data_IF_575081182690
#
_entry.id   IF_575081182690
#
_cell.length_a   1.000
_cell.length_b   1.000
_cell.length_c   1.000
_cell.angle_alpha   90.00
_cell.angle_beta   90.00
_cell.angle_gamma   90.00
#
_symmetry.space_group_name_H-M   'P 1'
#
loop_
_entity.id
_entity.type
_entity.pdbx_description
1 polymer ?
#
# COMPACT_ATOMS: atom_id res chain seq x y z
N UNK A 1 1.20 9.79 1.50
CA UNK A 1 1.89 8.85 1.98
C UNK A 1 3.37 9.01 1.95
N UNK A 2 3.99 9.83 2.85
CA UNK A 2 5.26 9.86 3.09
C UNK A 2 5.96 9.15 4.18
N UNK A 3 5.28 8.67 5.39
CA UNK A 3 5.94 7.57 6.30
C UNK A 3 6.65 6.80 5.89
N UNK A 4 8.25 6.52 6.61
CA UNK A 4 8.68 5.06 6.33
C UNK A 4 8.38 4.01 7.11
N UNK A 5 7.95 2.93 6.73
CA UNK A 5 7.42 1.68 7.15
C UNK A 5 7.45 1.44 8.50
N UNK A 6 8.79 1.76 9.36
CA UNK A 6 8.82 2.06 10.66
C UNK A 6 7.68 2.25 11.21
N UNK A 7 7.25 3.41 10.68
CA UNK A 7 6.35 4.59 11.83
C UNK A 7 4.99 4.19 11.35
N UNK A 8 4.84 3.39 10.11
CA UNK A 8 3.39 2.37 10.28
C UNK A 8 3.39 1.19 10.93
N UNK A 9 4.07 0.70 11.73
CA UNK A 9 4.38 -0.63 12.23
C UNK A 9 2.92 -0.33 13.42
N UNK A 10 3.24 1.08 14.34
CA UNK A 10 2.38 1.02 15.10
C UNK A 10 1.89 2.29 15.53
N UNK A 11 0.40 2.24 15.54
CA UNK A 11 -0.74 3.33 15.79
C UNK A 11 -0.46 4.09 15.55
N UNK A 12 0.24 4.74 17.39
CA UNK A 12 0.79 6.15 17.57
C UNK A 12 1.36 6.34 16.79
N UNK A 13 2.68 6.10 16.29
CA UNK A 13 3.51 6.95 15.12
C UNK A 13 2.84 6.71 13.89
N UNK A 14 1.85 5.91 13.68
CA UNK A 14 1.29 5.76 12.26
C UNK A 14 0.15 7.15 12.74
N UNK A 15 -0.61 7.62 13.66
CA UNK A 15 -1.25 8.81 13.26
C UNK A 15 -0.17 10.07 13.61
N UNK A 16 0.83 10.22 13.80
CA UNK A 16 2.07 10.91 14.13
C UNK A 16 2.44 11.65 12.62
N UNK A 17 3.12 10.54 12.35
CA UNK A 17 3.46 10.62 11.02
C UNK A 17 2.33 10.96 9.77
N UNK A 18 1.47 10.92 9.63
CA UNK A 18 0.55 11.18 9.06
C UNK A 18 -0.61 12.44 9.57
N UNK A 19 -1.00 12.56 11.00
CA UNK A 19 -1.65 13.20 11.30
C UNK A 19 -2.49 13.56 10.63
N UNK A 20 -3.73 14.56 10.45
CA UNK A 20 -4.71 14.71 9.71
C UNK A 20 -4.97 14.02 8.26
N UNK A 21 -4.46 13.84 7.64
CA UNK A 21 -3.93 12.78 6.39
C UNK A 21 -4.68 11.88 6.22
N UNK A 22 -5.00 10.88 7.92
CA UNK A 22 -4.87 9.97 8.19
C UNK A 22 -6.78 9.84 8.41
N UNK A 23 -7.85 9.18 7.82
CA UNK A 23 -9.15 9.77 7.89
C UNK A 23 -9.43 8.55 8.83
N UNK A 24 -8.93 6.92 8.05
CA UNK A 24 -9.16 5.59 8.89
C UNK A 24 -7.99 4.74 8.53
N UNK A 25 -7.98 4.13 9.35
CA UNK A 25 -7.00 2.83 8.76
C UNK A 25 -7.72 1.32 9.20
N UNK A 26 -7.29 0.51 8.43
CA UNK A 26 -7.41 -0.96 8.69
C UNK A 26 -6.15 -1.96 8.57
N UNK A 27 -5.92 -2.43 9.54
CA UNK A 27 -4.42 -3.76 9.27
C UNK A 27 -5.34 -4.70 9.21
N UNK A 28 -4.70 -5.51 8.35
CA UNK A 28 -5.10 -6.95 8.46
C UNK A 28 -3.83 -8.34 7.72
N UNK A 29 -3.91 -9.47 8.72
CA UNK A 29 -2.63 -9.90 8.88
C UNK A 29 -3.03 -10.99 7.86
N UNK A 30 -1.95 -11.16 6.71
CA UNK A 30 -2.11 -11.95 5.77
C UNK A 30 -0.76 -13.36 5.60
N UNK A 31 -1.45 -14.33 5.85
CA UNK A 31 -0.68 -15.65 6.34
C UNK A 31 0.18 -16.20 4.22
N UNK A 32 1.15 -16.38 4.56
CA UNK A 32 1.90 -17.27 2.90
C UNK A 32 0.67 -18.12 2.40
N UNK A 33 0.24 -17.78 1.19
CA UNK A 33 -0.78 -18.51 -0.05
C UNK A 33 -2.59 -18.01 0.80
N UNK A 34 -2.62 -16.87 1.51
CA UNK A 34 -4.02 -16.69 1.81
C UNK A 34 -4.30 -15.79 0.67
N UNK A 35 -5.63 -15.56 0.47
CA UNK A 35 -6.26 -15.02 -0.26
C UNK A 35 -7.57 -14.18 0.50
N UNK A 36 -7.62 -12.82 0.51
CA UNK A 36 -8.61 -12.40 1.18
C UNK A 36 -9.43 -11.60 -0.04
N UNK A 37 -10.90 -11.41 0.31
CA UNK A 37 -11.70 -10.63 -0.31
C UNK A 37 -12.22 -10.23 0.48
N UNK A 38 -12.75 -8.72 0.50
CA UNK A 38 -13.58 -7.94 1.13
C UNK A 38 -14.15 -7.13 0.78
N UNK A 39 -15.34 -6.34 0.83
CA UNK A 39 -15.70 -4.86 0.74
C UNK A 39 -15.82 -3.91 1.81
N UNK A 40 -14.76 -3.05 1.42
CA UNK A 40 -14.11 -1.57 2.46
C UNK A 40 -15.08 -0.27 2.68
N UNK A 41 -15.36 -0.14 3.45
CA UNK A 41 -16.15 1.09 3.81
C UNK A 41 -15.48 2.07 3.48
N UNK A 42 -15.13 3.20 2.36
CA UNK A 42 -14.32 3.80 2.00
C UNK A 42 -15.23 5.58 2.44
N UNK A 43 -14.72 6.10 3.39
CA UNK A 43 -15.38 6.96 3.78
C UNK A 43 -15.49 8.17 2.73
N UNK A 44 -16.50 8.88 2.41
CA UNK A 44 -16.84 9.91 1.54
C UNK A 44 -15.96 10.54 1.18
N UNK A 45 -15.05 11.42 2.34
CA UNK A 45 -14.65 12.45 2.15
C UNK A 45 -13.01 12.22 2.06
N UNK A 46 -12.69 11.19 1.92
CA UNK A 46 -11.68 10.06 1.71
C UNK A 46 -11.33 10.20 -0.32
N UNK A 47 -10.21 11.25 -0.20
CA UNK A 47 -9.83 11.15 -1.69
C UNK A 47 -8.95 10.15 -2.00
N UNK A 48 -8.41 9.89 -1.40
CA UNK A 48 -7.53 8.16 -1.73
C UNK A 48 -7.29 7.27 -0.61
N UNK A 49 -6.95 6.06 -1.37
CA UNK A 49 -6.77 4.49 -0.40
C UNK A 49 -5.27 4.74 -0.70
N UNK A 50 -4.62 4.13 0.62
CA UNK A 50 -2.82 4.00 0.35
C UNK A 50 -3.32 2.12 1.28
N UNK A 51 -1.95 1.50 0.50
CA UNK A 51 -1.97 0.34 1.01
C UNK A 51 -0.84 0.47 1.20
N UNK A 52 -0.17 -0.24 2.24
CA UNK A 52 1.47 -0.48 2.75
C UNK A 52 1.69 -1.88 2.99
N UNK A 53 2.55 -2.57 2.43
CA UNK A 53 3.17 -4.17 3.53
C UNK A 53 4.26 -3.74 4.38
N UNK A 54 3.70 -4.18 5.50
CA UNK A 54 4.66 -4.30 6.50
C UNK A 54 5.88 -5.12 6.60
N UNK A 55 6.66 -5.17 5.10
CA UNK A 55 7.75 -5.90 5.34
C UNK A 55 9.04 -5.74 6.16
N UNK A 56 9.42 -6.53 6.49
CA UNK A 56 10.46 -6.70 7.85
C UNK A 56 11.66 -6.15 6.68
N UNK A 57 12.04 -6.29 5.47
CA UNK A 57 12.99 -5.83 4.68
C UNK A 57 12.20 -5.17 2.77
N UNK A 58 11.78 -4.06 3.64
CA UNK A 58 10.88 -3.49 2.42
C UNK A 58 11.91 -3.16 0.99
N UNK A 59 11.59 -3.72 -0.54
CA UNK A 59 12.21 -3.13 -1.53
C UNK A 59 11.62 -1.65 -1.94
N UNK A 60 12.53 -0.97 -2.05
CA UNK A 60 12.85 0.36 -1.93
C UNK A 60 11.20 0.40 -3.45
N UNK A 61 10.48 1.72 -2.26
CA UNK A 61 9.09 1.87 -3.38
C UNK A 61 8.15 1.31 -4.07
N UNK A 62 8.69 -0.79 -3.35
CA UNK A 62 7.54 -1.48 -4.07
C UNK A 62 6.66 -1.72 -2.43
N UNK A 63 7.00 -1.64 -1.45
CA UNK A 63 6.44 -1.63 -0.57
C UNK A 63 4.57 -0.92 0.14
N UNK A 64 4.43 0.38 -0.93
CA UNK A 64 3.04 0.79 -0.54
C UNK A 64 3.05 1.77 -1.96
N UNK A 65 1.66 1.57 -2.09
CA UNK A 65 0.50 2.12 -3.53
C UNK A 65 -0.07 3.09 -2.60
N UNK A 66 -0.85 4.31 -3.50
CA UNK A 66 -1.24 5.38 -3.38
C UNK A 66 -3.06 5.19 -4.82
N UNK A 67 -3.76 5.22 -4.12
CA UNK A 67 -5.31 5.32 -5.69
C UNK A 67 -5.85 6.26 -4.78
N UNK A 68 -6.29 6.37 -6.10
CA UNK A 68 -7.81 7.42 -6.06
C UNK A 68 -9.08 6.99 -5.93
N UNK A 69 -9.47 7.32 -4.74
CA UNK A 69 -10.89 6.81 -4.21
C UNK A 69 -12.24 6.41 -5.05
N UNK A 70 -12.42 7.17 -5.96
CA UNK A 70 -13.52 7.57 -7.19
C UNK A 70 -13.20 6.48 -7.65
N UNK A 71 -11.73 6.38 -8.32
CA UNK A 71 -11.52 5.00 -9.35
C UNK A 71 -11.11 4.02 -8.87
N UNK A 72 -10.78 3.72 -7.18
CA UNK A 72 -10.64 2.34 -6.45
C UNK A 72 -11.51 1.74 -6.57
N UNK A 73 -12.60 2.93 -5.94
CA UNK A 73 -15.15 2.13 -6.15
C UNK A 73 -15.23 1.46 -7.45
N UNK A 74 -14.96 2.21 -8.30
CA UNK A 74 -15.27 1.94 -9.49
C UNK A 74 -14.67 0.65 -10.15
N UNK A 75 -12.97 0.72 -10.03
CA UNK A 75 -12.93 -0.76 -10.65
C UNK A 75 -11.92 -1.75 -9.77
N UNK A 76 -12.50 -1.40 -8.11
CA UNK A 76 -12.02 -2.08 -7.78
C UNK A 76 -10.23 -2.11 -7.66
N UNK A 77 -9.56 -3.24 -5.77
CA UNK A 77 -8.35 -3.10 -6.32
C UNK A 77 -7.94 -4.77 -6.20
N UNK A 78 -7.24 -5.36 -6.73
CA UNK A 78 -6.37 -5.80 -6.39
C UNK A 78 -5.22 -6.29 -6.31
N UNK A 79 -4.60 -6.46 -5.11
CA UNK A 79 -2.72 -6.45 -4.73
C UNK A 79 -2.35 -7.70 -4.54
N UNK A 80 -1.39 -8.12 -4.32
CA UNK A 80 -0.29 -9.19 -4.29
C UNK A 80 1.05 -8.78 -3.47
N UNK A 81 1.08 -9.40 -2.21
CA UNK A 81 2.32 -9.46 -1.29
C UNK A 81 3.09 -10.45 -1.59
N UNK A 82 4.33 -9.63 -1.55
CA UNK A 82 5.28 -11.00 -2.18
C UNK A 82 6.37 -10.69 -0.94
N UNK A 83 7.53 -11.00 -0.83
CA UNK A 83 8.39 -11.54 0.17
C UNK A 83 9.03 -10.34 0.36
N UNK A 84 9.37 -9.07 0.01
CA UNK A 84 9.33 -7.36 0.19
C UNK A 84 8.77 -6.40 -0.60
N UNK A 85 7.63 -6.85 -1.67
CA UNK A 85 7.13 -6.36 -2.58
C UNK A 85 5.51 -6.61 -2.68
N UNK A 86 5.27 -5.52 -3.06
CA UNK A 86 3.74 -5.62 -3.50
C UNK A 86 3.87 -5.49 -4.56
N UNK A 87 2.38 -5.97 -5.51
CA UNK A 87 2.08 -5.57 -6.75
C UNK A 87 0.75 -5.72 -6.93
N UNK A 88 0.46 -4.71 -7.75
CA UNK A 88 -1.24 -4.57 -8.45
C UNK A 88 -1.28 -4.78 -9.97
N UNK A 89 -2.72 -5.98 -9.72
CA UNK A 89 -3.20 -5.92 -11.30
C UNK A 89 -4.05 -6.01 -11.29
N UNK A 90 -4.93 -5.10 -10.33
CA UNK A 90 -6.45 -4.50 -10.90
C UNK A 90 -6.26 -2.86 -9.83
N UNK A 91 -6.72 -1.97 -10.38
CA UNK A 91 -6.39 -0.13 -9.81
C UNK A 91 -5.67 0.04 -10.59
N UNK A 92 -5.22 1.69 -10.62
CA UNK A 92 -4.10 2.46 -11.16
C UNK A 92 -3.39 3.29 -9.85
N UNK A 93 -2.22 3.04 -9.85
CA UNK A 93 -1.80 3.69 -8.64
C UNK A 93 -1.46 5.34 -9.22
N UNK A 94 -0.94 5.94 -8.41
CA UNK A 94 -0.88 6.88 -8.48
C UNK A 94 0.75 7.66 -8.25
N UNK A 95 1.43 7.65 -9.44
CA UNK A 95 2.30 8.35 -9.46
C UNK A 95 3.10 9.11 -7.91
N UNK A 96 3.96 9.00 -7.54
CA UNK A 96 3.93 9.40 -6.40
C UNK A 96 5.60 10.57 -6.74
N UNK A 97 5.75 11.58 -6.12
CA UNK A 97 6.86 12.31 -6.87
C UNK A 97 7.97 12.32 -5.82
N UNK A 98 9.01 11.96 -7.02
CA UNK A 98 10.44 11.27 -6.73
C UNK A 98 10.44 9.64 -6.74
N UNK A 99 9.52 8.97 -7.02
CA UNK A 99 9.37 7.72 -7.50
C UNK A 99 9.53 7.29 -8.53
N UNK A 100 10.59 6.67 -9.46
CA UNK A 100 10.57 6.29 -11.15
C UNK A 100 9.74 5.50 -11.24
N UNK A 101 9.53 6.13 -12.66
CA UNK A 101 8.43 4.90 -13.20
C UNK A 101 8.54 3.47 -13.41
N UNK A 102 7.47 2.62 -12.79
CA UNK A 102 8.28 1.20 -13.02
C UNK A 102 6.54 0.66 -13.24
N UNK A 103 6.22 -0.09 -13.95
CA UNK A 103 5.11 -1.47 -13.96
C UNK A 103 5.16 -2.04 -12.63
N UNK A 104 3.54 -1.13 -11.89
CA UNK A 104 3.57 -1.97 -10.71
C UNK A 104 2.84 -3.45 -10.72
N UNK A 105 2.28 -4.00 -11.88
CA UNK A 105 2.11 -5.43 -11.68
C UNK A 105 3.57 -6.25 -12.15
N UNK A 106 4.64 -6.01 -12.21
CA UNK A 106 5.47 -6.89 -12.51
C UNK A 106 6.97 -6.79 -11.28
N UNK A 107 6.98 -7.84 -10.77
CA UNK A 107 8.73 -8.00 -9.85
C UNK A 107 9.72 -8.89 -10.81
N UNK A 108 10.22 -8.22 -11.49
CA UNK A 108 10.69 -8.67 -12.70
C UNK A 108 12.62 -8.28 -11.85
N UNK A 109 12.20 -6.45 -11.43
CA UNK A 109 13.14 -5.60 -11.17
C UNK A 109 13.70 -5.66 -9.68
N UNK A 110 12.55 -6.59 -8.90
CA UNK A 110 12.75 -6.23 -7.48
C UNK A 110 13.47 -7.53 -7.03
N UNK A 111 14.50 -6.73 -5.39
CA UNK A 111 15.54 -7.09 -5.58
C UNK A 111 15.62 -7.16 -3.67
N UNK A 112 14.97 -7.67 -3.07
CA UNK A 112 15.04 -7.75 -1.57
C UNK A 112 16.19 -7.64 -1.08
N UNK A 113 16.34 -6.25 -0.34
CA UNK A 113 17.36 -6.26 0.66
C UNK A 113 17.68 -7.50 1.41
N UNK A 114 19.34 -7.60 1.79
CA UNK A 114 19.58 -8.29 2.60
C UNK A 114 19.55 -7.71 4.39
N UNK A 115 18.27 -8.39 4.67
CA UNK A 115 17.85 -7.90 6.53
C UNK A 115 19.04 -8.23 7.61
#
# INVERSE_FOLDING_TARGET
>A
MRAPVSQLIDSAQEKAALGDSLIASREVPLMPGQRIESVEKVPPTAPYIAVAGLFFSPAPQRWKFVFRADEARSTGLMIAAHACALTVTQGKPVPLPGVPAFDPSRLASVRCPAG
#
